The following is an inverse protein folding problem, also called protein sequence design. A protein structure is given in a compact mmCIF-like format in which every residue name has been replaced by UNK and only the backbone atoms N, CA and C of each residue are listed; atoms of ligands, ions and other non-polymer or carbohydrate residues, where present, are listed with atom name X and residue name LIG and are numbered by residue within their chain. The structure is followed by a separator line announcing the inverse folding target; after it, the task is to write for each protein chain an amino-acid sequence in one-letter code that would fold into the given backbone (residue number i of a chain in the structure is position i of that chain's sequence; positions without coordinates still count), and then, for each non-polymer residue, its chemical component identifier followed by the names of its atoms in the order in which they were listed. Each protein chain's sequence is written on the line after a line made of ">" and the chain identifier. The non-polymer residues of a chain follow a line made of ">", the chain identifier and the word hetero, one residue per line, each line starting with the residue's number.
data_IF_473194517631
#
_entry.id   IF_473194517631
#
_cell.length_a   1.000
_cell.length_b   1.000
_cell.length_c   1.000
_cell.angle_alpha   90.00
_cell.angle_beta   90.00
_cell.angle_gamma   90.00
#
_symmetry.space_group_name_H-M   'P 1'
#
loop_
_entity.id
_entity.type
_entity.pdbx_description
1 polymer ?
#
# COMPACT_ATOMS: atom_id res chain seq x y z
N UNK A 1 -12.66 -5.07 -10.91
CA UNK A 1 -13.05 -3.71 -10.58
C UNK A 1 -13.16 -3.79 -9.12
N UNK A 2 -12.31 -3.06 -8.66
CA UNK A 2 -12.41 -3.01 -7.05
C UNK A 2 -13.07 -1.40 -7.22
N UNK A 3 -14.19 -1.13 -6.34
CA UNK A 3 -15.26 -0.02 -6.19
C UNK A 3 -14.88 0.79 -5.85
N UNK A 4 -14.17 1.95 -6.53
CA UNK A 4 -13.63 3.00 -5.83
C UNK A 4 -14.73 3.95 -5.42
N UNK A 5 -15.72 3.57 -4.26
CA UNK A 5 -16.49 4.84 -3.69
C UNK A 5 -15.59 5.62 -2.42
N UNK A 6 -14.53 5.88 -3.10
CA UNK A 6 -14.96 7.32 -2.60
C UNK A 6 -15.81 8.42 -2.18
N UNK A 7 -16.36 8.19 -0.81
CA UNK A 7 -16.94 9.21 -0.26
C UNK A 7 -17.66 8.31 1.52
N UNK A 8 -16.91 8.02 2.11
CA UNK A 8 -16.37 8.10 3.22
C UNK A 8 -14.78 8.72 3.98
N UNK A 9 -14.37 9.68 3.77
CA UNK A 9 -13.21 10.17 4.65
C UNK A 9 -13.67 9.46 6.11
N UNK A 10 -13.66 8.43 6.40
CA UNK A 10 -14.09 7.83 7.88
C UNK A 10 -13.24 9.15 9.05
N UNK A 11 -13.44 9.99 9.70
CA UNK A 11 -12.71 10.54 10.60
C UNK A 11 -12.49 9.97 11.53
N UNK A 12 -11.09 9.30 10.85
CA UNK A 12 -10.41 8.14 11.62
C UNK A 12 -9.18 9.83 13.11
N UNK A 13 -9.15 9.50 14.16
CA UNK A 13 -8.20 10.10 15.33
C UNK A 13 -6.66 10.76 14.45
N UNK A 14 -6.34 9.83 12.85
CA UNK A 14 -4.93 9.91 12.71
C UNK A 14 -5.12 10.11 11.07
N UNK A 15 -3.88 10.79 10.57
CA UNK A 15 -3.42 10.69 9.43
C UNK A 15 -3.30 9.51 8.21
N UNK A 16 -4.67 9.58 7.38
CA UNK A 16 -4.57 8.08 6.10
C UNK A 16 -3.53 8.40 5.28
N UNK A 17 -2.42 7.52 5.38
CA UNK A 17 -1.25 7.54 4.53
C UNK A 17 -1.60 7.63 2.80
N UNK A 18 -3.16 7.37 2.22
CA UNK A 18 -3.45 7.66 1.14
C UNK A 18 -3.11 8.99 0.44
N UNK A 19 -2.79 9.20 -0.68
CA UNK A 19 -2.59 10.34 -1.29
C UNK A 19 -1.72 11.18 -0.39
N UNK A 20 -0.77 10.78 0.59
CA UNK A 20 0.24 11.70 1.29
C UNK A 20 1.79 10.77 1.62
N UNK A 21 1.65 9.42 1.01
CA UNK A 21 2.70 8.39 1.11
C UNK A 21 3.62 9.15 0.71
N UNK A 22 3.91 9.96 -0.27
CA UNK A 22 5.43 10.31 -0.55
C UNK A 22 5.88 11.54 0.77
N UNK A 23 4.82 12.61 0.79
CA UNK A 23 5.35 13.44 1.65
C UNK A 23 5.67 12.58 3.47
N UNK A 24 4.95 11.55 3.31
CA UNK A 24 5.21 11.01 4.94
C UNK A 24 6.70 10.34 4.72
N UNK A 25 6.61 9.10 3.81
CA UNK A 25 8.09 8.71 3.28
C UNK A 25 9.42 9.82 3.31
N UNK A 26 9.19 10.86 3.10
CA UNK A 26 10.46 12.25 2.87
C UNK A 26 10.66 12.84 4.55
N UNK A 27 9.29 12.73 5.39
CA UNK A 27 9.18 13.43 6.65
C UNK A 27 9.86 11.32 7.83
N UNK A 28 10.44 10.26 6.82
CA UNK A 28 10.68 9.76 7.42
C UNK A 28 10.03 8.65 8.41
N UNK A 29 8.64 9.61 8.80
CA UNK A 29 7.42 8.72 9.09
C UNK A 29 6.90 7.45 8.32
N UNK A 30 6.81 7.05 7.13
CA UNK A 30 6.23 5.96 6.36
C UNK A 30 7.50 5.33 5.98
N UNK A 31 7.85 4.27 6.00
CA UNK A 31 8.56 2.91 5.68
C UNK A 31 8.47 2.49 4.86
N UNK A 32 7.47 1.84 4.11
CA UNK A 32 6.64 1.54 3.36
C UNK A 32 6.10 2.09 2.52
N UNK A 33 5.89 2.52 1.03
CA UNK A 33 4.77 2.72 0.24
C UNK A 33 4.45 1.41 -0.42
N UNK A 34 3.29 1.47 -0.70
CA UNK A 34 2.83 0.10 -1.68
C UNK A 34 1.54 0.79 -2.56
N UNK A 35 1.56 0.10 -4.11
CA UNK A 35 0.58 0.67 -5.56
C UNK A 35 0.42 -0.73 -6.27
N UNK A 36 -0.55 -0.77 -6.35
CA UNK A 36 -0.45 -1.96 -7.31
C UNK A 36 -1.99 -1.55 -8.53
N UNK A 37 -2.22 -1.74 -9.52
CA UNK A 37 -2.67 -1.44 -10.40
C UNK A 37 -2.95 -2.22 -11.61
N UNK A 38 -3.31 -2.58 -12.56
CA UNK A 38 -3.10 -3.50 -14.27
C UNK A 38 -2.29 -2.77 -15.15
N UNK A 39 -1.47 -2.98 -15.66
CA UNK A 39 -0.43 -3.15 -16.50
C UNK A 39 -1.30 -2.78 -17.34
N UNK A 40 -1.36 -1.18 -18.04
CA UNK A 40 -1.50 -0.34 -19.17
C UNK A 40 -3.07 -0.19 -19.35
N UNK A 41 -3.71 -0.23 -18.00
CA UNK A 41 -4.57 0.25 -17.13
C UNK A 41 -4.62 1.35 -16.28
N UNK A 42 -3.11 1.99 -15.91
CA UNK A 42 -2.92 2.86 -14.87
C UNK A 42 -3.45 4.31 -15.44
N UNK A 43 -4.09 4.77 -14.46
CA UNK A 43 -4.75 5.88 -14.68
C UNK A 43 -3.59 6.95 -14.66
N UNK A 44 -3.37 7.95 -15.33
CA UNK A 44 -2.75 9.09 -15.72
C UNK A 44 -2.12 9.70 -14.53
N UNK A 45 -3.21 10.13 -13.40
CA UNK A 45 -2.79 10.46 -12.08
C UNK A 45 -2.08 10.22 -11.46
N UNK A 46 -1.83 8.94 -11.45
CA UNK A 46 -1.22 7.71 -10.67
C UNK A 46 -0.28 7.69 -10.94
N UNK A 47 0.20 7.62 -12.11
CA UNK A 47 1.32 7.28 -13.12
C UNK A 47 2.37 8.47 -12.91
N UNK A 48 2.06 9.90 -13.16
CA UNK A 48 2.45 11.01 -12.69
C UNK A 48 2.78 10.93 -11.37
N UNK A 49 1.79 10.55 -10.22
CA UNK A 49 2.39 10.56 -8.41
C UNK A 49 3.45 9.63 -8.17
N UNK A 50 3.67 8.22 -8.78
CA UNK A 50 4.72 7.35 -8.62
C UNK A 50 6.02 7.88 -9.26
N UNK A 51 6.09 8.73 -10.32
CA UNK A 51 7.34 9.28 -11.08
C UNK A 51 7.71 10.69 -9.85
N UNK A 52 6.97 11.22 -9.13
CA UNK A 52 7.37 11.88 -8.46
C UNK A 52 8.32 10.82 -7.22
N UNK A 53 8.08 9.49 -6.88
CA UNK A 53 9.24 8.92 -5.70
C UNK A 53 10.15 8.59 -6.71
N UNK A 54 10.33 8.30 -8.16
CA UNK A 54 11.28 7.80 -8.98
C UNK A 54 12.42 8.98 -9.17
N UNK A 55 11.86 10.01 -8.61
CA UNK A 55 13.15 11.16 -8.12
C UNK A 55 13.77 11.25 -7.05
N UNK A 56 13.41 11.07 -5.61
CA UNK A 56 14.05 10.67 -4.73
C UNK A 56 14.43 8.99 -4.76
N UNK A 57 14.38 8.00 -5.70
CA UNK A 57 14.86 6.86 -5.61
C UNK A 57 16.29 7.15 -6.54
N UNK A 58 16.18 8.00 -7.42
CA UNK A 58 17.84 8.00 -8.33
C UNK A 58 18.53 9.06 -7.23
N UNK A 59 17.95 10.10 -6.70
CA UNK A 59 18.82 10.74 -5.55
C UNK A 59 19.20 9.77 -4.30
N UNK A 60 19.30 8.87 -3.97
CA UNK A 60 19.38 7.85 -3.17
C UNK A 60 18.27 7.71 -2.06
N UNK A 61 17.38 8.39 -1.91
CA UNK A 61 16.68 9.10 -0.66
C UNK A 61 15.68 8.08 -0.56
N UNK A 62 15.10 6.90 -1.31
CA UNK A 62 13.98 6.08 -1.70
C UNK A 62 14.54 4.85 -1.92
N UNK A 63 14.48 3.37 -1.82
CA UNK A 63 14.74 2.39 -3.04
C UNK A 63 13.52 1.84 -3.18
N UNK A 64 13.17 1.36 -4.61
CA UNK A 64 12.40 0.62 -4.88
C UNK A 64 12.52 -0.34 -5.76
N UNK A 65 11.25 -1.61 -5.36
CA UNK A 65 11.16 -2.55 -6.28
C UNK A 65 9.84 -2.54 -7.06
N UNK A 66 9.97 -3.26 -8.30
CA UNK A 66 8.74 -2.92 -9.23
C UNK A 66 8.58 -4.27 -9.83
N UNK A 67 7.31 -5.04 -8.94
CA UNK A 67 7.07 -5.98 -9.78
C UNK A 67 5.81 -6.76 -10.93
N UNK A 68 5.93 -7.58 -11.99
CA UNK A 68 4.72 -7.57 -13.06
C UNK A 68 4.61 -9.28 -12.19
N UNK A 69 3.05 -9.69 -12.31
CA UNK A 69 2.94 -10.81 -12.08
C UNK A 69 1.19 -10.99 -12.46
N UNK A 70 0.96 -12.23 -13.26
CA UNK A 70 -0.48 -12.31 -13.87
C UNK A 70 -1.22 -12.27 -12.62
N UNK A 71 -2.58 -12.16 -13.14
CA UNK A 71 -3.80 -11.70 -12.45
C UNK A 71 -4.16 -13.02 -11.75
N UNK A 72 -4.24 -13.67 -10.88
CA UNK A 72 -5.48 -14.22 -10.53
C UNK A 72 -6.44 -14.60 -11.03
N UNK A 73 -6.97 -16.07 -11.46
CA UNK A 73 -7.96 -15.72 -12.31
C UNK A 73 -7.75 -14.99 -13.81
N UNK A 74 -7.37 -14.24 -13.96
CA UNK A 74 -7.36 -13.88 -15.20
C UNK A 74 -5.85 -13.50 -15.81
N UNK A 75 -5.35 -14.63 -16.40
CA UNK A 75 -3.99 -14.39 -16.82
C UNK A 75 -3.63 -14.08 -17.72
N UNK A 76 -4.25 -13.13 -18.33
CA UNK A 76 -4.71 -12.46 -19.58
C UNK A 76 -4.17 -10.97 -19.58
N UNK A 77 -4.39 -10.56 -17.74
CA UNK A 77 -4.10 -9.35 -17.17
C UNK A 77 -2.84 -9.39 -16.01
N UNK A 78 -2.24 -8.71 -16.53
CA UNK A 78 -0.58 -8.20 -15.35
C UNK A 78 -1.07 -7.22 -14.09
N UNK A 79 -0.47 -7.61 -12.98
CA UNK A 79 -0.82 -6.62 -11.97
C UNK A 79 0.88 -5.75 -11.79
N UNK A 80 0.98 -5.04 -11.99
CA UNK A 80 1.87 -4.13 -11.35
C UNK A 80 2.50 -3.53 -10.13
N UNK A 81 3.06 -4.49 -9.24
CA UNK A 81 2.73 -3.88 -8.04
C UNK A 81 4.39 -2.95 -7.72
N UNK A 82 4.25 -1.79 -7.39
CA UNK A 82 5.15 -0.90 -6.97
C UNK A 82 5.45 -0.57 -5.56
N UNK A 83 6.59 -1.48 -4.92
CA UNK A 83 6.93 -0.98 -3.67
C UNK A 83 8.40 0.04 -3.28
N UNK A 84 7.95 1.25 -2.82
CA UNK A 84 8.61 2.09 -2.24
C UNK A 84 9.30 1.73 -0.62
N UNK A 85 10.93 2.16 -0.55
CA UNK A 85 11.20 2.03 1.18
C UNK A 85 11.91 3.20 1.23
N UNK A 86 12.33 3.50 2.84
CA UNK A 86 12.67 4.29 3.18
C UNK A 86 14.47 3.55 2.98
N UNK A 87 15.81 3.92 3.22
CA UNK A 87 16.71 3.29 3.34
C UNK A 87 16.94 2.36 4.58
N UNK A 88 16.78 1.12 4.76
CA UNK A 88 17.37 0.20 5.82
C UNK A 88 15.88 -0.32 6.11
N UNK A 89 14.60 -0.21 5.53
CA UNK A 89 13.27 -0.44 5.50
C UNK A 89 13.04 -1.39 4.22
N UNK A 90 13.78 -1.95 3.63
CA UNK A 90 13.73 -2.71 2.20
C UNK A 90 13.08 -4.19 2.44
N UNK A 91 13.34 -4.70 3.70
CA UNK A 91 12.82 -6.36 4.45
C UNK A 91 11.54 -6.16 4.53
N UNK A 92 10.73 -4.99 4.31
CA UNK A 92 9.10 -5.13 4.62
C UNK A 92 8.76 -5.26 3.36
N UNK A 93 9.70 -5.33 2.13
CA UNK A 93 8.99 -5.41 0.23
C UNK A 93 9.03 -7.18 0.50
N UNK A 94 9.88 -8.07 0.97
CA UNK A 94 9.54 -9.39 1.38
C UNK A 94 8.91 -9.27 2.65
N UNK A 95 8.77 -9.33 3.53
CA UNK A 95 7.31 -9.38 4.54
C UNK A 95 6.12 -9.15 3.91
N UNK A 96 5.88 -7.72 2.91
CA UNK A 96 4.57 -7.16 2.83
C UNK A 96 4.07 -8.92 1.15
N UNK A 97 5.49 -8.78 0.54
CA UNK A 97 4.89 -9.77 -0.65
C UNK A 97 5.02 -11.28 0.35
N UNK A 98 5.22 -12.16 1.62
CA UNK A 98 4.72 -13.12 1.99
C UNK A 98 3.66 -13.14 2.49
N UNK A 99 2.87 -11.58 2.95
CA UNK A 99 1.64 -11.71 3.60
C UNK A 99 0.60 -11.74 2.18
N UNK A 100 0.80 -10.59 1.39
CA UNK A 100 0.25 -10.96 0.16
C UNK A 100 -0.18 -12.21 -0.75
N UNK A 101 0.82 -13.48 -0.44
CA UNK A 101 0.28 -14.27 -0.69
C UNK A 101 0.20 -15.71 0.37
N UNK A 102 -0.22 -15.48 1.32
CA UNK A 102 -0.71 -16.14 2.20
C UNK A 102 -2.02 -16.83 1.43
N UNK A 103 -2.00 -17.92 1.91
CA UNK A 103 -3.33 -18.45 1.28
C UNK A 103 -4.46 -18.36 2.62
N UNK A 104 -5.76 -18.54 1.98
CA UNK A 104 -6.90 -18.37 2.86
C UNK A 104 -7.21 -16.78 2.85
N UNK A 105 -8.69 -15.97 3.08
CA UNK A 105 -8.81 -15.46 3.64
C UNK A 105 -8.52 -14.02 4.43
N UNK A 106 -8.68 -12.80 3.94
CA UNK A 106 -8.08 -12.01 4.69
C UNK A 106 -8.48 -11.47 5.89
N UNK A 107 -7.71 -11.69 7.30
CA UNK A 107 -7.89 -11.74 8.82
C UNK A 107 -7.79 -10.64 9.35
N UNK A 108 -8.33 -10.08 10.06
CA UNK A 108 -8.10 -8.89 11.62
C UNK A 108 -6.25 -9.41 11.53
N UNK A 109 -5.63 -10.61 11.80
CA UNK A 109 -4.02 -10.66 11.83
C UNK A 109 -3.57 -10.50 10.76
N UNK A 110 -3.71 -10.36 9.37
CA UNK A 110 -3.35 -10.05 8.21
C UNK A 110 -3.14 -8.50 8.34
N UNK A 111 -4.88 -7.88 8.36
CA UNK A 111 -4.56 -6.12 8.52
C UNK A 111 -3.77 -5.46 9.32
N UNK A 112 -3.28 -6.11 10.36
CA UNK A 112 -2.63 -5.88 11.86
C UNK A 112 -1.10 -5.84 11.19
N UNK A 113 -1.07 -6.87 10.44
CA UNK A 113 0.35 -7.15 9.65
C UNK A 113 0.81 -6.12 8.86
N UNK A 114 -0.25 -5.70 7.97
CA UNK A 114 -0.54 -5.11 6.68
C UNK A 114 -0.28 -4.11 7.12
N UNK A 115 -1.04 -3.28 8.20
CA UNK A 115 -0.98 -1.70 8.99
C UNK A 115 0.27 -1.52 9.41
N UNK A 116 1.30 -2.67 9.89
CA UNK A 116 2.39 -2.56 10.75
C UNK A 116 3.51 -2.40 9.43
N UNK A 117 3.24 -2.95 8.66
CA UNK A 117 4.14 -2.87 7.44
C UNK A 117 4.12 -1.46 6.82
N UNK A 118 3.36 -1.08 6.41
CA UNK A 118 3.07 0.13 5.99
C UNK A 118 3.28 1.73 7.34
N UNK A 119 3.66 1.03 8.14
CA UNK A 119 4.34 1.94 9.18
C UNK A 119 3.49 2.66 10.08
N UNK A 120 1.94 2.50 10.27
CA UNK A 120 0.93 2.59 11.25
C UNK A 120 1.03 2.05 12.80
N UNK A 121 1.08 3.15 13.65
CA UNK A 121 1.16 2.66 15.39
C UNK A 121 0.03 1.62 15.33
N UNK A 122 0.22 0.59 16.60
CA UNK A 122 -0.18 -0.05 16.84
C UNK A 122 -1.86 0.46 17.44
N UNK A 123 -2.73 1.67 17.66
CA UNK A 123 -2.98 2.46 18.00
C UNK A 123 -4.27 2.94 17.14
N UNK A 124 -3.82 3.04 15.90
CA UNK A 124 -4.01 3.24 14.87
C UNK A 124 -4.99 2.40 13.90
N UNK A 125 -3.80 1.18 14.25
CA UNK A 125 -5.14 0.09 13.72
C UNK A 125 -5.47 -0.76 14.55
N UNK A 126 -5.72 -0.34 15.42
CA UNK A 126 -6.74 -0.88 16.51
C UNK A 126 -7.82 -0.37 16.48
N UNK A 127 -7.95 1.15 16.06
CA UNK A 127 -8.72 1.91 15.87
C UNK A 127 -9.45 2.10 14.81
N UNK A 128 -8.67 1.01 13.72
CA UNK A 128 -9.04 0.49 11.95
C UNK A 128 -10.06 -0.38 12.32
N UNK A 129 -9.43 -1.55 12.99
CA UNK A 129 -9.81 -2.82 12.99
C UNK A 129 -11.26 -3.06 13.84
N UNK A 130 -11.74 -1.91 14.86
CA UNK A 130 -12.80 -1.71 15.70
C UNK A 130 -13.70 -0.74 14.58
N UNK A 131 -13.37 0.20 14.25
CA UNK A 131 -14.68 1.37 13.84
C UNK A 131 -14.37 1.34 11.99
N UNK A 132 -13.22 0.55 11.54
CA UNK A 132 -12.85 1.16 9.78
C UNK A 132 -13.57 -0.14 8.99
N UNK A 133 -14.38 -0.79 9.17
CA UNK A 133 -15.05 -1.89 8.67
C UNK A 133 -16.52 -1.27 8.23
N UNK A 134 -17.02 -1.01 6.94
CA UNK A 134 -18.31 -1.25 6.58
C UNK A 134 -19.25 -2.49 7.13
N UNK A 135 -20.00 -2.63 7.58
CA UNK A 135 -20.90 -3.68 7.78
C UNK A 135 -21.40 -4.65 7.22
N UNK A 136 -20.93 -4.32 5.42
CA UNK A 136 -20.82 -5.23 4.27
C UNK A 136 -19.95 -6.24 4.44
N UNK A 137 -18.82 -6.49 5.33
CA UNK A 137 -17.38 -7.03 5.50
C UNK A 137 -17.58 -7.97 6.15
N UNK A 138 -19.07 -8.62 7.33
CA UNK A 138 -19.30 -9.35 8.38
C UNK A 138 -20.61 -10.38 7.40
#
# INVERSE_FOLDING_TARGET
>A
MLDMHSKRRRQVPYLVHTKRELGLMLRGTKPLAYFMDIVGQEPDICIRYWRMFDRHVAEGRLTKRELIEPCPGAPQLEYRMLFYTLPGHEWRIDAMLALLNEAGAWSDDRERRFGELLGYETWQIDHWLTHGRSPTDA
#
